data_IF_897090660154
#
_entry.id   IF_897090660154
#
_cell.length_a   1.000
_cell.length_b   1.000
_cell.length_c   1.000
_cell.angle_alpha   90.00
_cell.angle_beta   90.00
_cell.angle_gamma   90.00
#
_symmetry.space_group_name_H-M   'P 1'
#
loop_
_entity.id
_entity.type
_entity.pdbx_description
1 polymer ?
#
# COMPACT_ATOMS: atom_id res chain seq x y z
N UNK A 1 22.93 1.18 -9.24
CA UNK A 1 23.28 -0.01 -9.40
C UNK A 1 22.07 -0.95 -8.64
N UNK A 2 21.25 -1.64 -9.19
CA UNK A 2 20.31 -2.84 -8.51
C UNK A 2 21.10 -4.03 -7.93
N UNK A 3 20.19 -4.42 -6.93
CA UNK A 3 20.17 -5.74 -6.03
C UNK A 3 19.49 -6.49 -6.76
N UNK A 4 19.55 -7.72 -7.75
CA UNK A 4 18.84 -8.26 -8.18
C UNK A 4 18.71 -9.69 -7.56
N UNK A 5 17.47 -10.15 -7.50
CA UNK A 5 17.31 -11.33 -6.48
C UNK A 5 17.50 -12.36 -6.79
N UNK A 6 18.15 -13.45 -6.12
CA UNK A 6 18.72 -14.50 -6.83
C UNK A 6 17.98 -15.26 -7.31
N UNK A 7 18.35 -15.81 -8.41
CA UNK A 7 17.26 -16.69 -9.15
C UNK A 7 18.01 -18.55 -8.84
N UNK A 8 17.53 -19.18 -9.39
CA UNK A 8 17.35 -20.70 -9.31
C UNK A 8 18.62 -20.61 -11.24
N UNK A 9 19.69 -20.94 -10.98
CA UNK A 9 20.56 -21.07 -12.08
C UNK A 9 20.26 -22.29 -13.09
N UNK A 10 19.91 -22.01 -14.48
CA UNK A 10 19.34 -23.09 -15.07
C UNK A 10 21.06 -23.69 -15.68
N UNK A 11 21.24 -22.23 -16.63
CA UNK A 11 22.44 -22.77 -17.18
C UNK A 11 23.44 -21.48 -17.57
N UNK A 12 24.51 -21.71 -18.10
CA UNK A 12 25.50 -20.69 -18.96
C UNK A 12 26.07 -21.44 -19.99
N UNK A 13 25.44 -20.02 -21.07
CA UNK A 13 25.89 -20.03 -22.46
C UNK A 13 27.22 -19.09 -22.95
N UNK A 14 27.57 -19.26 -24.05
CA UNK A 14 28.43 -18.14 -24.45
C UNK A 14 28.06 -17.72 -26.26
N UNK A 15 26.74 -18.57 -26.60
CA UNK A 15 26.04 -17.86 -27.35
C UNK A 15 24.47 -18.04 -27.32
N UNK A 16 23.31 -17.84 -27.92
CA UNK A 16 22.18 -18.32 -28.18
C UNK A 16 21.18 -16.98 -28.71
N UNK A 17 20.26 -17.01 -29.15
CA UNK A 17 19.13 -16.90 -29.97
C UNK A 17 18.09 -16.27 -28.76
N UNK A 18 17.80 -14.48 -28.73
CA UNK A 18 16.67 -14.69 -27.57
C UNK A 18 15.27 -15.08 -27.27
N UNK A 19 14.97 -15.24 -28.06
CA UNK A 19 13.70 -16.35 -28.36
C UNK A 19 13.22 -18.05 -27.76
N UNK A 20 14.38 -18.29 -28.41
CA UNK A 20 14.80 -19.48 -27.73
C UNK A 20 15.24 -19.39 -25.44
N UNK A 21 16.23 -18.53 -25.36
CA UNK A 21 16.75 -18.25 -24.43
C UNK A 21 15.33 -17.39 -23.11
N UNK A 22 14.36 -16.74 -23.55
CA UNK A 22 12.69 -16.26 -23.53
C UNK A 22 11.88 -17.69 -23.21
N UNK A 23 12.06 -18.17 -24.14
CA UNK A 23 11.11 -19.68 -23.84
C UNK A 23 11.41 -21.04 -22.75
N UNK A 24 13.02 -21.05 -22.49
CA UNK A 24 13.89 -21.70 -21.82
C UNK A 24 13.26 -21.24 -20.39
N UNK A 25 13.53 -20.07 -19.77
CA UNK A 25 13.54 -19.40 -18.47
C UNK A 25 12.20 -19.25 -18.16
N UNK A 26 10.88 -18.98 -19.20
CA UNK A 26 9.53 -18.59 -19.08
C UNK A 26 9.32 -18.01 -17.68
N UNK A 27 9.83 -17.95 -16.84
CA UNK A 27 9.30 -16.91 -15.37
C UNK A 27 11.17 -16.63 -14.82
N UNK A 28 11.56 -15.62 -14.75
CA UNK A 28 13.11 -15.45 -14.13
C UNK A 28 13.50 -14.37 -14.78
N UNK A 29 15.09 -14.58 -15.23
CA UNK A 29 15.45 -13.58 -16.01
C UNK A 29 16.79 -13.93 -16.69
N UNK A 30 17.32 -13.32 -17.68
CA UNK A 30 18.59 -13.67 -18.57
C UNK A 30 19.46 -12.48 -18.13
N UNK A 31 20.73 -12.89 -17.63
CA UNK A 31 21.58 -12.49 -17.51
C UNK A 31 23.51 -12.02 -18.60
N UNK A 32 23.50 -11.32 -19.22
CA UNK A 32 24.33 -10.77 -20.35
C UNK A 32 25.66 -10.15 -19.92
N UNK A 33 26.43 -10.47 -19.65
CA UNK A 33 27.94 -10.42 -18.97
C UNK A 33 28.58 -10.01 -20.79
N UNK A 34 29.40 -8.87 -20.71
CA UNK A 34 30.75 -8.44 -21.92
C UNK A 34 31.52 -7.83 -21.47
N UNK A 35 32.41 -7.91 -21.44
CA UNK A 35 34.07 -7.35 -21.07
C UNK A 35 34.82 -6.66 -22.22
N UNK A 36 34.31 -5.16 -22.12
CA UNK A 36 35.05 -4.12 -23.40
C UNK A 36 35.85 -3.62 -22.19
N UNK A 37 37.31 -3.69 -22.85
CA UNK A 37 38.80 -3.37 -21.59
C UNK A 37 38.51 -3.48 -20.33
N UNK A 38 38.65 -2.34 -20.01
CA UNK A 38 38.10 -2.34 -18.29
C UNK A 38 36.98 -2.12 -17.84
N UNK A 39 35.96 -2.27 -18.86
CA UNK A 39 34.41 -2.11 -18.30
C UNK A 39 34.05 -3.32 -18.82
N UNK A 40 32.96 -3.45 -17.58
CA UNK A 40 32.16 -4.45 -17.21
C UNK A 40 30.62 -4.47 -17.65
N UNK A 41 29.96 -4.58 -18.73
CA UNK A 41 28.40 -4.40 -19.58
C UNK A 41 27.77 -5.33 -18.68
N UNK A 42 26.96 -5.12 -17.81
CA UNK A 42 25.56 -5.99 -17.77
C UNK A 42 24.34 -5.68 -17.71
N UNK A 43 23.61 -6.64 -18.73
CA UNK A 43 22.37 -6.51 -19.25
C UNK A 43 21.49 -7.69 -19.05
N UNK A 44 20.51 -7.38 -17.97
CA UNK A 44 19.74 -8.32 -17.65
C UNK A 44 18.25 -8.28 -18.15
N UNK A 45 17.14 -8.76 -18.40
CA UNK A 45 16.22 -9.25 -19.50
C UNK A 45 15.36 -10.52 -18.28
N UNK A 46 14.62 -9.50 -17.84
CA UNK A 46 13.38 -10.01 -17.10
C UNK A 46 12.24 -10.79 -18.26
N UNK A 47 12.03 -12.12 -17.94
CA UNK A 47 10.87 -12.91 -18.52
C UNK A 47 9.78 -13.61 -17.09
N UNK A 48 8.38 -13.32 -17.78
CA UNK A 48 7.58 -13.57 -17.45
C UNK A 48 6.34 -14.76 -17.99
N UNK A 49 5.93 -15.71 -18.00
CA UNK A 49 5.03 -16.34 -18.85
C UNK A 49 5.42 -16.56 -20.57
N UNK A 50 6.94 -16.57 -20.50
CA UNK A 50 7.42 -16.62 -21.90
C UNK A 50 7.90 -15.07 -22.35
N UNK A 51 6.99 -14.02 -22.09
CA UNK A 51 7.46 -12.36 -22.29
C UNK A 51 8.50 -11.86 -21.62
N UNK A 52 9.04 -10.82 -22.54
CA UNK A 52 9.86 -9.91 -21.83
C UNK A 52 9.25 -8.78 -21.64
N UNK A 53 9.33 -8.85 -20.02
CA UNK A 53 8.39 -7.80 -18.96
C UNK A 53 9.62 -6.92 -18.56
N UNK A 54 10.67 -7.22 -18.64
CA UNK A 54 11.47 -5.76 -18.39
C UNK A 54 12.90 -6.17 -18.73
N UNK A 55 14.20 -4.99 -18.38
CA UNK A 55 14.68 -4.88 -18.87
C UNK A 55 15.92 -3.47 -18.48
N UNK A 56 17.12 -3.92 -17.72
CA UNK A 56 17.97 -3.21 -17.02
C UNK A 56 19.31 -3.50 -17.92
N UNK A 57 19.71 -2.13 -17.81
CA UNK A 57 21.20 -2.22 -17.93
C UNK A 57 22.25 -1.68 -17.75
N UNK A 58 23.99 -1.45 -17.53
CA UNK A 58 25.14 -0.93 -16.32
C UNK A 58 26.34 -1.11 -17.37
N UNK A 59 26.88 -0.38 -16.75
CA UNK A 59 28.08 -0.39 -17.62
C UNK A 59 29.16 -0.18 -16.17
N UNK A 60 28.45 -0.19 -15.02
CA UNK A 60 29.47 -0.13 -13.84
C UNK A 60 30.41 0.68 -13.00
N UNK A 61 29.91 1.68 -14.17
CA UNK A 61 30.69 2.85 -13.54
C UNK A 61 29.39 4.20 -13.72
N UNK A 62 28.74 4.37 -14.63
CA UNK A 62 28.21 5.57 -14.98
C UNK A 62 26.71 5.75 -15.38
N UNK A 63 26.59 4.76 -16.00
CA UNK A 63 25.27 4.38 -17.09
C UNK A 63 24.30 3.16 -16.62
N UNK A 64 23.46 3.76 -16.02
CA UNK A 64 21.91 2.90 -15.73
C UNK A 64 20.53 3.30 -16.85
N UNK A 65 20.09 2.20 -17.38
CA UNK A 65 19.22 2.16 -17.91
C UNK A 65 18.27 1.31 -17.86
N UNK A 66 16.94 1.90 -17.90
CA UNK A 66 16.13 0.90 -17.43
C UNK A 66 14.83 1.12 -18.35
N UNK A 67 14.23 -0.09 -18.52
CA UNK A 67 13.45 -0.29 -19.58
C UNK A 67 13.51 -0.24 -20.86
N UNK A 68 14.50 -0.40 -21.62
CA UNK A 68 15.08 -0.29 -22.80
C UNK A 68 15.82 -1.51 -23.18
N UNK A 69 15.54 -2.06 -23.93
CA UNK A 69 16.06 -3.41 -24.64
C UNK A 69 16.58 -3.30 -25.84
N UNK A 70 17.38 -2.40 -26.37
CA UNK A 70 18.17 -2.05 -27.57
C UNK A 70 19.39 -2.54 -27.24
N UNK A 71 19.88 -1.38 -26.12
CA UNK A 71 20.97 -2.09 -25.67
C UNK A 71 21.60 -3.10 -25.08
N UNK A 72 20.73 -3.77 -24.39
CA UNK A 72 21.24 -5.35 -23.72
C UNK A 72 20.76 -6.35 -25.74
N UNK A 73 19.95 -5.76 -26.06
CA UNK A 73 20.19 -6.75 -27.88
C UNK A 73 21.82 -6.24 -28.55
N UNK A 74 22.50 -5.38 -28.07
CA UNK A 74 23.27 -4.68 -28.74
C UNK A 74 24.52 -6.19 -28.12
N UNK A 75 24.67 -6.25 -26.13
CA UNK A 75 25.31 -7.27 -25.94
C UNK A 75 25.67 -8.45 -26.07
N UNK A 76 24.27 -8.98 -27.28
CA UNK A 76 24.06 -10.26 -27.80
C UNK A 76 25.13 -10.45 -28.96
N UNK A 77 25.56 -9.34 -29.51
CA UNK A 77 25.75 -9.42 -30.85
C UNK A 77 27.53 -9.52 -30.67
N UNK A 78 27.86 -9.12 -29.20
CA UNK A 78 29.43 -9.68 -28.83
C UNK A 78 29.89 -10.75 -29.28
N UNK A 79 31.20 -10.94 -29.55
CA UNK A 79 31.75 -12.46 -29.52
C UNK A 79 32.18 -12.82 -28.60
N UNK A 80 33.07 -12.04 -27.55
CA UNK A 80 33.06 -12.17 -25.80
C UNK A 80 32.19 -12.00 -25.12
N UNK A 81 31.14 -12.91 -25.13
CA UNK A 81 30.02 -12.40 -24.05
C UNK A 81 29.68 -13.57 -23.18
N UNK A 82 29.25 -14.01 -21.81
CA UNK A 82 28.25 -14.68 -21.09
C UNK A 82 26.92 -14.46 -20.98
N UNK A 83 26.14 -15.33 -21.01
CA UNK A 83 25.06 -15.35 -20.95
C UNK A 83 24.52 -16.27 -20.09
N UNK A 84 24.10 -15.92 -19.13
CA UNK A 84 23.44 -17.49 -17.69
C UNK A 84 21.57 -16.89 -17.48
N UNK A 85 21.23 -17.74 -17.42
CA UNK A 85 20.10 -18.27 -16.95
C UNK A 85 19.55 -18.68 -15.79
N UNK A 86 18.57 -17.81 -15.51
CA UNK A 86 18.00 -17.78 -14.37
C UNK A 86 16.50 -17.55 -13.82
N UNK A 87 15.97 -19.03 -13.52
CA UNK A 87 14.23 -19.45 -13.20
C UNK A 87 13.75 -18.73 -11.70
N UNK A 88 12.86 -18.35 -12.05
CA UNK A 88 12.23 -17.40 -10.63
C UNK A 88 11.29 -18.11 -11.13
N UNK A 89 10.10 -18.37 -9.48
CA UNK A 89 9.25 -18.58 -9.02
C UNK A 89 8.05 -16.71 -9.25
N UNK A 90 7.10 -17.11 -9.11
CA UNK A 90 6.44 -15.88 -9.08
C UNK A 90 6.05 -15.14 -8.20
N UNK A 91 6.55 -15.13 -7.28
CA UNK A 91 7.04 -14.10 -5.93
C UNK A 91 8.05 -13.82 -6.27
N UNK A 92 9.17 -13.99 -6.41
CA UNK A 92 10.58 -13.42 -6.80
C UNK A 92 10.46 -12.28 -7.97
N UNK A 93 9.71 -13.00 -8.87
CA UNK A 93 9.58 -11.80 -10.20
C UNK A 93 8.68 -10.67 -9.65
N UNK A 94 7.50 -10.79 -9.09
CA UNK A 94 6.51 -9.24 -8.36
C UNK A 94 7.38 -9.11 -7.17
N UNK A 95 8.39 -9.63 -6.43
CA UNK A 95 8.84 -8.97 -5.60
C UNK A 95 10.32 -7.88 -6.57
N UNK A 96 10.56 -8.38 -7.69
CA UNK A 96 11.51 -7.68 -9.03
C UNK A 96 10.50 -6.30 -9.24
N UNK A 97 9.64 -6.83 -9.57
CA UNK A 97 8.60 -5.53 -10.08
C UNK A 97 8.19 -4.48 -8.76
N UNK A 98 8.36 -4.77 -7.83
CA UNK A 98 7.99 -3.66 -6.24
C UNK A 98 9.20 -3.15 -6.33
N UNK A 99 10.81 -4.12 -6.04
CA UNK A 99 11.87 -3.01 -5.80
C UNK A 99 12.32 -2.42 -6.73
N UNK A 100 12.00 -2.86 -8.54
CA UNK A 100 12.54 -1.69 -8.88
C UNK A 100 11.86 -1.67 -10.27
N UNK A 101 10.43 -0.98 -10.20
CA UNK A 101 9.36 -0.43 -11.21
C UNK A 101 10.24 -0.09 -12.53
N UNK A 102 10.97 0.51 -12.43
CA UNK A 102 11.27 1.34 -13.91
C UNK A 102 12.33 0.20 -14.47
N UNK A 103 12.31 -0.96 -13.95
CA UNK A 103 13.11 -2.08 -15.61
C UNK A 103 11.37 -2.61 -16.10
N UNK A 104 10.36 -2.39 -15.68
CA UNK A 104 9.60 -2.96 -16.61
C UNK A 104 8.37 -2.17 -16.95
N UNK A 105 8.90 -0.76 -17.03
CA UNK A 105 8.30 0.08 -18.03
C UNK A 105 8.74 -0.39 -19.71
N UNK A 106 7.93 -0.54 -20.30
CA UNK A 106 8.41 -0.95 -21.65
C UNK A 106 7.95 0.01 -22.22
N UNK A 107 9.03 1.15 -22.51
CA UNK A 107 9.17 2.10 -24.05
C UNK A 107 8.85 1.10 -25.32
N UNK A 108 7.41 1.17 -26.00
CA UNK A 108 7.18 0.61 -26.62
C UNK A 108 7.66 1.38 -28.11
N UNK A 109 8.83 1.16 -28.65
CA UNK A 109 9.40 1.40 -29.84
C UNK A 109 8.43 0.70 -31.11
N UNK A 110 7.84 1.83 -31.69
CA UNK A 110 6.76 1.67 -32.92
C UNK A 110 7.70 0.81 -34.18
N UNK A 111 6.72 -0.33 -34.12
CA UNK A 111 6.71 -0.83 -35.68
C UNK A 111 5.59 -0.97 -35.75
N UNK A 112 5.30 -0.31 -36.65
CA UNK A 112 3.63 -0.14 -37.73
C UNK A 112 3.28 -1.44 -38.18
N UNK A 113 1.92 -2.28 -37.40
CA UNK A 113 1.77 -2.79 -38.98
C UNK A 113 0.08 -2.69 -38.90
N UNK A 114 -0.52 -2.06 -39.96
CA UNK A 114 -1.68 -1.28 -40.27
C UNK A 114 -2.62 -2.98 -40.05
N UNK A 115 -3.69 -2.97 -39.15
CA UNK A 115 -5.48 -2.73 -39.52
C UNK A 115 -6.03 -2.15 -39.06
N UNK A 116 -6.74 -1.26 -39.87
CA UNK A 116 -8.10 -0.86 -40.21
C UNK A 116 -9.13 -1.19 -39.18
N UNK A 117 -9.14 -0.64 -37.58
CA UNK A 117 -11.10 -0.77 -36.91
C UNK A 117 -11.40 0.36 -36.43
N UNK A 118 -12.13 1.24 -37.08
CA UNK A 118 -12.94 2.06 -37.06
C UNK A 118 -12.92 3.10 -35.27
N UNK A 119 -12.97 4.43 -36.03
CA UNK A 119 -12.75 5.52 -34.66
C UNK A 119 -13.94 5.66 -33.98
N UNK A 120 -13.37 5.39 -32.23
CA UNK A 120 -13.62 5.98 -31.78
C UNK A 120 -12.74 6.79 -31.05
N UNK A 121 -12.87 7.69 -30.44
CA UNK A 121 -11.73 9.02 -29.74
C UNK A 121 -11.38 8.16 -28.74
N UNK A 122 -10.48 7.08 -28.72
CA UNK A 122 -9.54 6.45 -27.41
C UNK A 122 -9.13 7.36 -26.74
N UNK A 123 -9.75 7.88 -26.10
CA UNK A 123 -8.92 8.73 -24.85
C UNK A 123 -8.05 7.56 -24.33
N UNK A 124 -6.71 7.43 -23.97
CA UNK A 124 -5.25 6.71 -23.75
C UNK A 124 -5.89 6.90 -22.35
N UNK A 125 -6.90 6.06 -21.66
CA UNK A 125 -7.03 5.56 -20.03
C UNK A 125 -5.83 5.80 -19.25
N UNK A 126 -5.10 6.22 -19.03
CA UNK A 126 -4.10 6.19 -18.19
C UNK A 126 -3.99 5.55 -17.10
N UNK A 127 -4.37 3.98 -16.67
CA UNK A 127 -4.70 3.14 -15.39
C UNK A 127 -2.78 3.40 -14.79
N UNK A 128 -3.03 4.14 -13.83
CA UNK A 128 -2.03 4.19 -12.56
C UNK A 128 -1.63 2.74 -12.16
N UNK A 129 -0.58 2.11 -12.36
CA UNK A 129 0.05 1.08 -11.78
C UNK A 129 0.40 1.22 -10.18
N UNK A 130 -0.97 1.81 -9.26
CA UNK A 130 -0.90 1.91 -7.66
C UNK A 130 -1.34 0.72 -6.88
N UNK A 131 -1.50 0.28 -5.79
CA UNK A 131 -2.15 -0.20 -4.82
C UNK A 131 -2.83 0.96 -3.94
N UNK A 132 -4.37 0.53 -4.52
CA UNK A 132 -5.28 1.93 -3.85
C UNK A 132 -5.77 1.02 -2.21
N UNK A 133 -5.36 1.65 -1.29
CA UNK A 133 -5.42 1.50 0.06
C UNK A 133 -6.53 2.70 0.27
N UNK A 134 -7.79 2.24 0.39
CA UNK A 134 -9.22 2.93 0.90
C UNK A 134 -9.04 2.69 2.08
N UNK A 135 -9.10 3.31 3.53
CA UNK A 135 -9.20 2.73 4.59
C UNK A 135 -11.09 2.56 5.17
N UNK A 136 -11.70 1.21 4.17
CA UNK A 136 -13.18 0.99 5.19
C UNK A 136 -13.15 0.70 6.46
N UNK A 137 -14.28 1.28 7.00
CA UNK A 137 -14.89 1.10 8.24
C UNK A 137 -15.63 0.09 8.59
N UNK A 138 -16.69 0.08 9.08
CA UNK A 138 -17.63 -1.10 9.66
C UNK A 138 -18.58 -0.42 8.08
N UNK A 139 -19.20 -0.94 7.04
CA UNK A 139 -20.04 -0.64 6.75
C UNK A 139 -21.57 -0.19 7.40
N UNK A 140 -22.35 0.83 6.74
CA UNK A 140 -23.41 1.37 7.39
C UNK A 140 -24.49 0.24 6.67
N UNK A 141 -24.03 -0.41 5.85
CA UNK A 141 -24.82 -1.15 4.90
C UNK A 141 -23.82 -2.16 3.64
N UNK A 142 -24.85 -3.41 3.89
CA UNK A 142 -23.76 -3.66 2.69
C UNK A 142 -24.68 -4.62 1.35
N UNK A 143 -24.30 -4.85 0.55
CA UNK A 143 -25.08 -5.28 -0.43
C UNK A 143 -26.50 -4.71 -0.95
N UNK A 144 -26.17 -3.46 -1.00
CA UNK A 144 -27.77 -2.61 -1.08
C UNK A 144 -27.59 -1.37 -2.65
N UNK A 145 -28.72 -1.66 -3.49
CA UNK A 145 -28.63 -1.08 -4.49
C UNK A 145 -29.92 0.33 -4.52
N UNK A 146 -29.73 0.62 -3.24
CA UNK A 146 -30.72 1.84 -2.84
C UNK A 146 -29.72 2.19 -1.80
N UNK A 147 -28.39 2.88 -2.26
CA UNK A 147 -27.53 3.52 -1.25
C UNK A 147 -27.71 5.06 -1.13
N UNK A 148 -28.53 5.21 -2.06
CA UNK A 148 -28.68 7.26 -2.09
C UNK A 148 -29.38 7.25 -0.86
N UNK A 149 -30.38 6.74 -0.27
CA UNK A 149 -30.54 7.24 1.18
C UNK A 149 -29.98 7.43 2.04
N UNK A 150 -28.65 7.06 2.09
CA UNK A 150 -28.03 7.39 3.04
C UNK A 150 -26.53 8.46 2.34
N UNK A 151 -27.27 9.35 1.67
CA UNK A 151 -26.48 10.63 1.27
C UNK A 151 -27.66 11.91 1.55
N UNK A 152 -26.91 11.90 2.85
CA UNK A 152 -27.72 13.16 3.91
C UNK A 152 -26.65 14.26 3.98
N UNK A 153 -26.95 15.19 3.55
CA UNK A 153 -26.51 16.66 4.07
C UNK A 153 -25.45 16.78 5.34
N UNK A 154 -24.60 17.25 5.17
CA UNK A 154 -23.51 17.12 5.96
C UNK A 154 -22.22 15.76 6.44
N UNK A 155 -22.58 14.69 5.59
CA UNK A 155 -22.33 13.89 6.23
C UNK A 155 -21.31 13.15 4.67
N UNK A 156 -19.87 12.59 5.36
CA UNK A 156 -19.14 12.21 3.73
C UNK A 156 -19.36 10.54 3.57
N UNK A 157 -20.05 10.14 2.70
CA UNK A 157 -20.22 9.10 2.35
C UNK A 157 -19.62 8.25 1.19
N UNK A 158 -18.83 7.02 1.76
CA UNK A 158 -17.94 6.10 0.99
C UNK A 158 -18.75 4.93 0.09
N UNK A 159 -19.42 4.98 -1.25
CA UNK A 159 -20.07 3.79 -1.70
C UNK A 159 -18.92 3.07 -2.69
N UNK A 160 -18.71 1.89 -2.14
CA UNK A 160 -17.14 1.06 -2.32
C UNK A 160 -18.55 0.08 -3.08
N UNK A 161 -18.24 -0.14 -4.75
CA UNK A 161 -18.98 -0.80 -5.74
C UNK A 161 -18.06 -2.13 -5.97
N UNK A 162 -18.11 -3.28 -6.02
CA UNK A 162 -17.49 -4.38 -6.41
C UNK A 162 -18.14 -5.31 -7.17
N UNK A 163 -17.27 -5.94 -8.33
CA UNK A 163 -17.37 -7.37 -8.99
C UNK A 163 -17.03 -8.18 -9.32
N UNK A 164 -16.91 -9.38 -8.64
CA UNK A 164 -15.86 -10.82 -9.19
C UNK A 164 -16.53 -11.45 -10.08
N UNK A 165 -16.19 -11.20 -11.42
CA UNK A 165 -16.79 -12.49 -12.34
C UNK A 165 -15.34 -13.08 -12.44
N UNK A 166 -15.44 -14.34 -13.02
CA UNK A 166 -14.33 -15.63 -13.04
C UNK A 166 -13.11 -15.15 -13.86
N UNK A 167 -12.19 -14.78 -13.11
CA UNK A 167 -10.89 -14.14 -13.81
C UNK A 167 -10.93 -12.76 -13.73
N UNK A 168 -11.94 -11.89 -13.52
CA UNK A 168 -12.30 -10.31 -13.47
C UNK A 168 -12.46 -9.86 -12.25
N UNK A 169 -12.08 -8.75 -11.35
CA UNK A 169 -12.22 -8.24 -10.10
C UNK A 169 -12.61 -6.69 -10.67
N UNK A 170 -13.22 -6.19 -10.57
CA UNK A 170 -13.62 -4.76 -10.42
C UNK A 170 -14.63 -3.93 -8.98
N UNK A 171 -14.06 -3.32 -8.69
CA UNK A 171 -13.49 -2.30 -7.42
C UNK A 171 -13.40 -0.83 -7.75
N UNK A 172 -14.38 -0.17 -6.86
CA UNK A 172 -15.01 0.93 -7.36
C UNK A 172 -14.97 1.84 -6.07
N UNK A 173 -14.61 3.16 -5.90
CA UNK A 173 -15.40 4.05 -4.61
C UNK A 173 -15.35 5.37 -5.31
N UNK A 174 -16.43 5.85 -4.56
CA UNK A 174 -17.31 7.46 -4.61
C UNK A 174 -17.26 7.80 -3.38
N UNK A 175 -16.73 9.03 -3.56
CA UNK A 175 -17.05 9.80 -1.83
C UNK A 175 -17.80 10.92 -2.21
N UNK A 176 -19.17 11.18 -1.69
CA UNK A 176 -20.04 12.02 -1.55
C UNK A 176 -20.00 12.86 -0.52
N UNK A 177 -19.82 14.00 -0.48
CA UNK A 177 -20.33 15.47 0.49
C UNK A 177 -21.73 15.75 0.25
N UNK A 178 -22.63 14.92 0.78
CA UNK A 178 -24.24 14.81 1.08
C UNK A 178 -24.31 14.73 -0.53
N UNK A 179 -25.05 15.14 -1.31
CA UNK A 179 -25.53 14.13 -2.40
C UNK A 179 -24.36 14.97 -3.74
N UNK A 180 -23.51 15.53 -3.37
CA UNK A 180 -22.32 15.89 -4.26
C UNK A 180 -21.67 14.46 -4.50
N UNK A 181 -20.99 14.15 -5.40
CA UNK A 181 -20.28 12.83 -5.71
C UNK A 181 -18.55 14.24 -5.72
N UNK A 182 -17.54 14.05 -4.64
CA UNK A 182 -16.27 14.60 -4.70
C UNK A 182 -15.32 13.99 -5.05
N UNK A 183 -14.90 12.61 -5.51
CA UNK A 183 -13.76 11.88 -5.21
C UNK A 183 -14.41 10.73 -5.80
N UNK A 184 -13.41 10.03 -6.72
CA UNK A 184 -13.75 8.89 -7.27
C UNK A 184 -12.14 7.70 -7.46
N UNK A 185 -12.14 6.99 -7.34
CA UNK A 185 -11.57 5.85 -8.03
C UNK A 185 -11.83 4.65 -8.54
N UNK A 186 -11.28 3.50 -9.43
CA UNK A 186 -12.06 2.37 -9.76
C UNK A 186 -10.05 1.55 -10.15
N UNK A 187 -10.20 0.47 -9.55
CA UNK A 187 -9.73 -0.14 -9.95
C UNK A 187 -9.98 -1.41 -10.60
N UNK A 188 -9.07 -2.41 -11.11
CA UNK A 188 -9.30 -3.33 -12.30
C UNK A 188 -7.81 -3.97 -12.70
N UNK A 189 -7.84 -5.30 -13.33
CA UNK A 189 -6.92 -5.81 -13.47
C UNK A 189 -5.78 -4.82 -14.26
N UNK A 190 -6.30 -3.85 -14.81
CA UNK A 190 -5.37 -2.87 -15.68
C UNK A 190 -4.63 -1.90 -14.76
N UNK A 191 -5.52 -1.57 -13.74
CA UNK A 191 -4.51 -0.61 -12.36
C UNK A 191 -6.02 0.02 -12.06
N UNK A 192 -5.42 1.24 -11.74
CA UNK A 192 -5.88 2.22 -11.10
C UNK A 192 -6.69 3.26 -12.19
N UNK A 193 -7.89 4.17 -11.92
CA UNK A 193 -8.33 4.74 -12.17
C UNK A 193 -8.91 6.10 -11.35
N UNK A 194 -8.49 7.13 -11.61
CA UNK A 194 -8.44 7.93 -10.64
C UNK A 194 -9.65 9.21 -10.73
N UNK A 195 -10.38 10.25 -10.24
CA UNK A 195 -10.97 11.17 -10.82
C UNK A 195 -12.25 10.98 -11.34
N UNK A 196 -12.61 12.21 -12.46
CA UNK A 196 -13.75 11.98 -13.22
C UNK A 196 -13.87 10.70 -14.08
N UNK A 197 -12.31 10.03 -14.84
CA UNK A 197 -12.70 9.12 -15.89
C UNK A 197 -12.68 7.47 -14.61
N UNK A 198 -12.26 7.86 -13.38
CA UNK A 198 -12.79 6.55 -12.59
C UNK A 198 -14.64 6.98 -12.29
N UNK A 199 -14.57 8.04 -11.79
CA UNK A 199 -16.07 7.98 -11.92
C UNK A 199 -17.44 7.89 -12.41
N UNK A 200 -16.60 8.19 -13.82
CA UNK A 200 -17.47 7.53 -14.79
C UNK A 200 -17.73 5.69 -15.22
N UNK A 201 -16.58 5.01 -14.84
CA UNK A 201 -16.68 3.94 -14.74
C UNK A 201 -16.99 3.08 -13.54
N UNK A 202 -17.14 3.86 -12.66
CA UNK A 202 -17.96 3.19 -11.34
C UNK A 202 -19.65 3.52 -11.38
N UNK A 203 -19.68 4.89 -12.17
CA UNK A 203 -21.39 5.22 -12.29
C UNK A 203 -21.64 3.25 -13.39
N UNK A 204 -21.08 3.00 -14.29
CA UNK A 204 -21.34 2.01 -14.99
C UNK A 204 -21.64 0.99 -14.34
N UNK A 205 -20.98 0.89 -13.28
CA UNK A 205 -20.72 -0.86 -12.22
C UNK A 205 -22.27 -0.73 -11.28
N UNK A 206 -22.16 0.79 -11.03
CA UNK A 206 -23.56 0.59 -10.41
C UNK A 206 -24.88 0.28 -10.58
N UNK A 207 -24.57 0.80 -11.58
CA UNK A 207 -25.99 -0.17 -13.04
C UNK A 207 -26.20 -1.85 -13.01
N UNK A 208 -24.82 -2.20 -12.62
CA UNK A 208 -25.04 -4.14 -12.94
C UNK A 208 -25.34 -4.97 -11.35
N UNK A 209 -26.46 -5.25 -12.19
CA UNK A 209 -27.17 -5.85 -11.25
C UNK A 209 -26.35 -7.27 -9.91
N UNK A 210 -25.51 -7.63 -10.34
CA UNK A 210 -24.00 -8.42 -10.27
C UNK A 210 -23.24 -7.72 -9.45
N UNK A 211 -23.17 -6.17 -9.25
CA UNK A 211 -22.41 -5.42 -8.63
C UNK A 211 -22.79 -5.43 -7.20
N UNK A 212 -21.67 -6.02 -6.02
CA UNK A 212 -22.23 -5.70 -5.06
C UNK A 212 -21.92 -4.10 -4.35
N UNK A 213 -22.93 -3.59 -3.43
CA UNK A 213 -22.72 -2.04 -2.98
C UNK A 213 -22.26 -2.01 -1.89
N UNK A 214 -21.34 -1.55 -0.93
CA UNK A 214 -21.56 -1.25 0.25
C UNK A 214 -20.82 0.36 0.50
N UNK A 215 -22.07 0.56 1.92
CA UNK A 215 -21.56 1.77 2.23
C UNK A 215 -21.02 2.57 3.57
N UNK A 216 -20.42 3.24 3.43
CA UNK A 216 -19.45 3.45 4.70
C UNK A 216 -20.22 5.23 5.36
N UNK A 217 -19.34 5.58 6.46
CA UNK A 217 -19.63 6.93 6.78
C UNK A 217 -18.34 7.09 6.85
N UNK A 218 -17.97 8.43 6.71
CA UNK A 218 -16.82 8.98 6.85
C UNK A 218 -16.55 10.13 7.96
N UNK A 219 -15.94 10.71 8.77
CA UNK A 219 -15.33 12.09 9.00
C UNK A 219 -14.73 12.63 8.08
N UNK A 220 -14.96 14.21 8.24
CA UNK A 220 -14.40 15.38 7.39
C UNK A 220 -12.64 15.04 7.11
N UNK A 221 -12.26 14.88 8.50
CA UNK A 221 -10.65 14.21 8.70
C UNK A 221 -10.59 13.55 8.02
N UNK A 222 -10.86 12.26 7.94
CA UNK A 222 -10.66 11.15 7.34
C UNK A 222 -10.63 11.25 5.73
N UNK A 223 -11.65 11.84 5.38
CA UNK A 223 -11.74 12.48 4.27
C UNK A 223 -10.87 13.32 3.34
N UNK A 224 -10.16 14.64 4.19
CA UNK A 224 -9.16 14.79 3.91
C UNK A 224 -8.25 14.23 3.67
N UNK A 225 -7.71 13.83 4.76
CA UNK A 225 -6.52 12.66 5.03
C UNK A 225 -6.32 11.99 3.17
N UNK A 226 -7.18 11.20 3.01
CA UNK A 226 -8.03 10.30 2.19
C UNK A 226 -7.13 11.42 1.05
N UNK A 227 -8.20 12.42 0.61
CA UNK A 227 -7.55 13.49 -0.37
C UNK A 227 -6.13 14.38 -0.35
N UNK A 228 -5.53 13.38 -0.03
CA UNK A 228 -3.99 14.80 0.78
C UNK A 228 -3.30 13.40 -0.07
N UNK A 229 -3.53 11.61 0.39
CA UNK A 229 -2.98 10.94 -0.09
C UNK A 229 -3.27 11.15 -1.88
N UNK A 230 -4.12 10.73 -1.73
CA UNK A 230 -4.92 10.68 -3.26
C UNK A 230 -5.76 11.93 -4.02
N UNK A 231 -4.91 13.09 -4.44
CA UNK A 231 -5.61 14.25 -4.51
C UNK A 231 -5.78 14.24 -5.97
N UNK A 232 -5.62 13.15 -7.28
CA UNK A 232 -5.91 12.77 -8.34
C UNK A 232 -7.58 12.36 -8.15
N UNK A 233 -7.92 11.71 -6.99
CA UNK A 233 -9.05 11.11 -7.35
C UNK A 233 -10.23 12.36 -6.80
N UNK A 234 -9.74 13.45 -6.94
CA UNK A 234 -11.10 14.79 -6.50
C UNK A 234 -11.73 14.84 -8.31
N UNK A 235 -13.06 15.00 -8.27
CA UNK A 235 -13.97 14.87 -8.96
C UNK A 235 -14.14 16.24 -9.93
N UNK A 236 -14.21 17.20 -8.91
CA UNK A 236 -14.50 18.49 -9.23
C UNK A 236 -12.86 19.33 -8.74
N UNK A 237 -12.29 20.01 -10.24
CA UNK A 237 -10.70 20.80 -9.62
C UNK A 237 -11.61 22.07 -9.28
N UNK A 238 -10.79 22.69 -7.94
CA UNK A 238 -11.46 23.70 -6.95
C UNK A 238 -11.42 25.29 -8.34
N UNK A 239 -11.95 24.98 -9.01
CA UNK A 239 -12.32 25.89 -9.91
C UNK A 239 -13.63 26.63 -10.51
N UNK A 240 -14.75 26.39 -9.48
CA UNK A 240 -16.28 26.75 -9.20
C UNK A 240 -15.90 27.20 -7.75
N UNK A 241 -15.67 28.33 -7.14
CA UNK A 241 -15.93 29.34 -6.29
C UNK A 241 -15.73 30.74 -6.94
N UNK A 242 -16.36 31.51 -7.24
CA UNK A 242 -16.40 33.02 -7.71
C UNK A 242 -15.64 33.82 -7.17
N UNK A 243 -14.92 34.03 -6.01
CA UNK A 243 -14.46 34.56 -5.11
C UNK A 243 -12.59 34.77 -5.04
N UNK A 244 -12.12 34.22 -6.14
CA UNK A 244 -10.34 34.50 -6.12
C UNK A 244 -9.94 35.06 -7.44
N UNK A 245 -10.69 35.95 -8.34
CA UNK A 245 -10.41 36.43 -9.45
C UNK A 245 -9.99 37.96 -9.49
N UNK A 246 -10.40 38.12 -8.18
CA UNK A 246 -9.99 39.29 -7.97
C UNK A 246 -8.22 39.69 -7.49
N UNK A 247 -7.59 38.78 -7.20
CA UNK A 247 -6.16 38.87 -6.53
C UNK A 247 -5.29 38.39 -7.69
N UNK A 248 -5.34 37.35 -8.70
CA UNK A 248 -4.59 37.38 -9.85
C UNK A 248 -4.93 38.10 -10.72
N UNK A 249 -5.28 39.20 -11.00
CA UNK A 249 -5.13 40.52 -11.95
C UNK A 249 -4.04 41.04 -11.71
N UNK A 250 -4.05 41.24 -9.74
CA UNK A 250 -2.82 42.22 -9.35
C UNK A 250 -1.30 41.67 -9.54
N UNK A 251 -0.87 39.91 -10.54
CA UNK A 251 0.50 39.44 -9.63
C UNK A 251 0.45 39.28 -11.19
N UNK A 252 -0.46 39.06 -12.57
CA UNK A 252 0.21 38.82 -13.74
C UNK A 252 0.60 40.51 -13.98
N UNK A 253 0.27 41.62 -13.36
CA UNK A 253 0.61 42.57 -14.16
C UNK A 253 1.94 42.99 -13.41
N UNK A 254 2.48 42.19 -12.16
CA UNK A 254 3.72 42.80 -11.88
C UNK A 254 5.15 41.69 -12.13
N UNK A 255 4.37 40.86 -13.08
CA UNK A 255 5.71 40.18 -13.33
C UNK A 255 6.08 40.03 -15.04
N UNK A 256 5.92 41.41 -15.57
CA UNK A 256 6.59 42.19 -16.98
C UNK A 256 7.83 42.99 -16.15
N UNK A 257 8.46 42.74 -16.80
CA UNK A 257 10.28 43.71 -16.78
C UNK A 257 10.63 43.55 -15.25
N UNK A 258 11.33 42.48 -15.22
CA UNK A 258 13.39 42.16 -14.99
C UNK A 258 13.66 41.30 -14.22
N UNK A 259 14.34 40.27 -15.61
CA UNK A 259 15.49 39.39 -15.56
C UNK A 259 14.87 37.87 -15.68
N UNK A 260 14.72 37.50 -16.57
CA UNK A 260 15.15 36.11 -17.07
C UNK A 260 16.24 36.30 -18.02
N UNK A 261 17.31 36.12 -17.17
CA UNK A 261 18.51 35.55 -18.06
C UNK A 261 19.26 34.94 -16.87
N UNK A 262 19.24 34.57 -15.04
CA UNK A 262 19.75 33.00 -14.28
C UNK A 262 19.23 32.24 -14.15
N UNK A 263 18.52 31.57 -15.17
CA UNK A 263 18.03 30.21 -14.95
C UNK A 263 19.35 29.11 -15.12
N UNK A 264 20.50 29.52 -15.49
CA UNK A 264 21.52 28.23 -14.84
C UNK A 264 21.56 27.41 -13.62
N UNK A 265 21.08 26.26 -14.17
CA UNK A 265 21.20 24.85 -13.24
C UNK A 265 21.33 25.08 -11.37
N UNK A 266 20.50 25.58 -10.79
CA UNK A 266 20.03 25.24 -9.59
C UNK A 266 20.57 23.71 -8.99
N UNK A 267 21.26 23.71 -8.03
CA UNK A 267 21.48 22.28 -7.78
C UNK A 267 20.43 22.16 -6.55
N UNK A 268 20.06 20.32 -7.05
CA UNK A 268 19.17 19.94 -5.64
C UNK A 268 19.24 20.46 -3.99
N UNK A 269 20.26 20.56 -3.98
CA UNK A 269 20.13 20.79 -2.38
C UNK A 269 19.84 22.89 -2.24
N UNK A 270 19.94 23.62 -3.06
CA UNK A 270 19.97 25.09 -3.26
C UNK A 270 18.63 24.93 -3.49
N UNK A 271 17.51 24.17 -4.56
CA UNK A 271 16.48 24.49 -4.67
C UNK A 271 15.82 24.17 -3.37
N UNK A 272 15.86 23.12 -2.43
CA UNK A 272 15.54 22.78 -1.41
C UNK A 272 15.88 23.55 -0.52
N UNK A 273 16.65 24.38 -0.26
CA UNK A 273 17.22 25.66 0.97
C UNK A 273 17.01 26.84 0.30
N UNK A 274 16.22 26.77 -0.73
CA UNK A 274 15.53 28.32 -1.57
C UNK A 274 13.78 28.20 -0.78
N UNK A 275 13.67 26.74 -1.04
CA UNK A 275 11.97 26.13 -0.85
C UNK A 275 11.71 26.09 1.02
N UNK A 276 12.85 26.25 1.68
CA UNK A 276 12.66 26.02 2.88
C UNK A 276 12.35 24.61 3.43
N UNK A 277 12.30 23.41 2.71
CA UNK A 277 12.26 22.34 2.48
C UNK A 277 13.63 21.27 3.18
N UNK A 278 13.24 20.99 4.19
CA UNK A 278 14.46 19.66 4.65
C UNK A 278 13.91 18.36 4.32
N UNK A 279 15.19 17.62 3.89
CA UNK A 279 15.24 16.38 3.64
C UNK A 279 14.56 15.19 4.79
N UNK A 280 13.61 14.79 4.86
CA UNK A 280 12.87 13.21 5.24
C UNK A 280 14.16 12.93 6.12
N UNK A 281 14.75 13.29 7.74
CA UNK A 281 15.92 12.41 8.02
C UNK A 281 15.10 11.23 8.80
N UNK A 282 15.99 10.65 8.85
CA UNK A 282 15.55 9.19 9.80
C UNK A 282 14.75 9.36 10.85
N UNK A 283 14.97 10.04 11.61
CA UNK A 283 13.87 10.59 12.72
C UNK A 283 12.52 10.72 12.04
N UNK A 284 12.62 12.04 11.08
CA UNK A 284 11.32 12.07 10.74
C UNK A 284 9.97 10.68 10.32
N UNK A 285 11.15 9.94 9.56
CA UNK A 285 10.82 8.76 9.20
C UNK A 285 10.15 7.91 10.20
N UNK A 286 10.65 7.29 11.09
CA UNK A 286 10.40 6.69 12.43
C UNK A 286 9.05 7.55 13.01
N UNK A 287 9.35 9.22 12.97
CA UNK A 287 7.69 9.55 13.67
C UNK A 287 6.84 9.17 12.77
N UNK A 288 6.88 9.52 11.50
CA UNK A 288 5.66 8.74 10.44
C UNK A 288 5.18 7.43 10.51
N UNK A 289 6.36 6.54 10.61
CA UNK A 289 5.91 5.06 11.03
C UNK A 289 5.50 4.84 12.42
N UNK A 290 5.84 5.48 13.46
CA UNK A 290 5.00 5.36 14.63
C UNK A 290 3.80 6.11 14.80
N UNK A 291 3.62 7.25 13.97
CA UNK A 291 1.87 7.63 14.11
C UNK A 291 1.43 6.74 13.19
N UNK A 292 1.35 5.79 11.95
CA UNK A 292 0.83 5.42 11.35
C UNK A 292 0.64 3.72 11.81
N UNK A 293 1.77 3.43 12.95
CA UNK A 293 1.15 1.75 13.31
C UNK A 293 0.85 2.43 15.08
N UNK A 294 0.52 3.35 15.09
CA UNK A 294 0.23 3.73 16.57
C UNK A 294 -1.03 3.66 16.33
N UNK A 295 -2.05 2.48 17.66
CA UNK A 295 -3.05 2.42 17.84
C UNK A 295 -3.72 3.45 18.42
N UNK A 296 -5.00 3.70 17.84
CA UNK A 296 -6.08 4.68 18.42
C UNK A 296 -6.13 4.41 20.10
N UNK A 297 -6.98 5.13 20.79
CA UNK A 297 -6.82 5.59 22.04
C UNK A 297 -8.30 4.61 22.33
N UNK A 298 -9.22 4.30 21.32
CA UNK A 298 -10.70 3.49 21.02
C UNK A 298 -10.37 2.20 20.76
N UNK A 299 -9.34 1.73 20.16
CA UNK A 299 -8.26 -0.10 19.80
C UNK A 299 -7.76 -0.07 20.94
N UNK A 300 -6.67 0.54 21.63
CA UNK A 300 -6.81 0.15 23.09
C UNK A 300 -7.60 0.46 23.94
N UNK A 301 -8.36 0.73 24.34
CA UNK A 301 -9.80 0.33 24.85
C UNK A 301 -10.67 -0.92 24.27
N UNK A 302 -10.34 -0.79 23.13
CA UNK A 302 -11.23 -2.66 23.03
C UNK A 302 -10.19 -3.62 23.61
N UNK A 303 -8.81 -3.17 23.02
CA UNK A 303 -7.76 -4.32 23.62
C UNK A 303 -7.51 -4.61 24.73
N UNK A 304 -8.30 -3.78 25.26
CA UNK A 304 -7.95 -3.42 26.95
C UNK A 304 -9.38 -4.14 27.63
N UNK A 305 -10.30 -4.27 27.05
CA UNK A 305 -12.21 -4.66 27.26
C UNK A 305 -11.88 -6.02 27.09
N UNK A 306 -11.39 -6.39 25.87
CA UNK A 306 -11.52 -8.37 25.28
C UNK A 306 -10.14 -8.63 26.61
N UNK A 307 -9.68 -8.09 26.92
CA UNK A 307 -8.20 -8.92 27.43
C UNK A 307 -8.96 -9.09 28.83
N UNK A 308 -9.43 -7.99 29.49
CA UNK A 308 -10.13 -8.06 30.86
C UNK A 308 -11.45 -8.88 31.22
N UNK A 309 -12.32 -9.36 30.13
CA UNK A 309 -13.55 -10.39 29.69
C UNK A 309 -12.77 -11.20 29.76
N UNK A 310 -11.65 -11.65 28.71
CA UNK A 310 -11.08 -12.74 28.96
C UNK A 310 -10.47 -13.14 30.00
N UNK A 311 -9.65 -12.97 30.83
CA UNK A 311 -8.93 -13.30 31.43
C UNK A 311 -9.92 -12.99 33.10
N UNK A 312 -11.34 -12.77 33.01
CA UNK A 312 -12.41 -12.68 33.86
C UNK A 312 -12.72 -14.05 33.65
N UNK A 313 -13.42 -14.28 32.54
CA UNK A 313 -13.64 -15.72 32.29
C UNK A 313 -12.51 -16.80 32.15
N UNK A 314 -11.79 -16.97 32.27
CA UNK A 314 -10.72 -17.74 31.96
C UNK A 314 -10.10 -18.22 33.83
N UNK A 315 -10.43 -17.49 34.63
CA UNK A 315 -9.69 -17.03 35.86
C UNK A 315 -11.25 -17.86 36.55
N UNK A 316 -12.47 -17.01 36.36
CA UNK A 316 -13.19 -17.68 37.03
C UNK A 316 -13.81 -18.98 36.82
N UNK A 317 -13.49 -19.58 35.91
CA UNK A 317 -13.76 -21.26 35.30
C UNK A 317 -12.38 -22.31 36.62
N UNK A 318 -11.36 -21.61 37.18
CA UNK A 318 -10.47 -22.11 38.09
C UNK A 318 -11.36 -22.53 39.55
N UNK A 319 -10.80 -24.12 39.83
CA UNK A 319 -11.32 -24.36 40.68
C UNK A 319 -11.06 -23.69 41.85
N UNK A 320 -12.23 -23.20 42.84
CA UNK A 320 -11.85 -22.03 44.11
C UNK A 320 -12.50 -20.71 44.34
N UNK A 321 -12.23 -20.57 42.62
CA UNK A 321 -12.60 -19.19 42.38
C UNK A 321 -13.72 -18.81 42.54
N UNK A 322 -14.26 -17.80 43.46
CA UNK A 322 -15.83 -17.19 43.86
C UNK A 322 -16.09 -15.88 42.19
N UNK A 323 -14.99 -14.87 42.62
CA UNK A 323 -15.18 -13.66 41.68
C UNK A 323 -13.93 -13.50 41.30
N UNK A 324 -13.80 -12.45 40.01
CA UNK A 324 -12.46 -11.65 39.59
C UNK A 324 -13.04 -10.64 39.20
N UNK A 325 -11.83 -9.44 39.48
CA UNK A 325 -12.07 -8.54 39.12
C UNK A 325 -10.53 -8.06 38.59
N UNK A 326 -10.75 -7.53 37.42
CA UNK A 326 -9.85 -6.89 36.78
C UNK A 326 -9.37 -5.37 36.77
N UNK A 327 -8.73 -4.25 36.47
CA UNK A 327 -8.15 -3.26 36.32
C UNK A 327 -6.91 -2.87 35.50
N UNK A 328 -7.10 -2.94 33.84
CA UNK A 328 -5.93 -2.76 33.44
C UNK A 328 -5.94 -1.89 32.69
N UNK A 329 -4.65 -1.09 32.42
CA UNK A 329 -4.35 0.03 31.13
C UNK A 329 -3.40 -0.45 30.48
N UNK A 330 -3.80 -0.44 29.16
CA UNK A 330 -3.05 -0.66 27.78
C UNK A 330 -2.79 1.00 27.73
N UNK A 331 -1.37 0.72 26.92
CA UNK A 331 -0.17 1.98 26.44
C UNK A 331 -0.17 0.66 25.68
N UNK A 332 0.71 2.12 24.67
CA UNK A 332 1.38 2.03 23.55
C UNK A 332 2.35 2.80 23.29
N UNK A 333 3.98 2.69 23.74
CA UNK A 333 4.82 3.16 23.28
C UNK A 333 6.34 2.74 22.38
N UNK A 334 6.24 2.94 21.58
CA UNK A 334 7.85 2.95 20.61
C UNK A 334 7.39 1.29 20.07
N UNK A 335 6.39 1.37 19.84
CA UNK A 335 5.80 0.63 18.39
C UNK A 335 5.68 -1.26 19.57
N UNK A 336 5.82 -1.06 21.41
CA UNK A 336 5.58 -1.90 21.81
C UNK A 336 3.96 -1.65 22.76
N UNK A 337 3.28 -3.19 22.68
CA UNK A 337 2.35 -2.92 23.99
C UNK A 337 2.67 -3.12 25.59
N UNK A 338 1.83 -1.67 26.75
CA UNK A 338 2.54 -1.74 27.64
C UNK A 338 1.25 -1.72 28.44
N UNK A 339 1.28 -2.91 29.09
CA UNK A 339 -0.05 -3.68 30.54
C UNK A 339 0.56 -3.23 31.93
N UNK A 340 -0.62 -2.78 32.30
CA UNK A 340 -0.40 -2.69 33.63
C UNK A 340 -1.76 -2.52 34.83
N UNK A 341 -1.64 -2.90 35.44
CA UNK A 341 -3.01 -2.97 36.77
C UNK A 341 -2.76 -4.01 37.22
N UNK A 342 -4.02 -4.56 37.70
CA UNK A 342 -4.51 -5.70 38.61
C UNK A 342 -5.36 -6.53 38.70
N UNK A 343 -5.26 -7.92 39.07
CA UNK A 343 -6.43 -8.94 39.18
C UNK A 343 -6.56 -9.29 40.47
N UNK A 344 -7.88 -9.21 40.54
CA UNK A 344 -7.79 -9.51 42.02
C UNK A 344 -8.67 -10.83 41.91
N UNK A 345 -8.57 -11.72 42.45
CA UNK A 345 -8.97 -12.70 42.44
C UNK A 345 -9.67 -13.09 44.22
N UNK A 346 -10.86 -13.56 44.54
CA UNK A 346 -11.82 -13.64 45.35
C UNK A 346 -11.73 -14.89 45.32
N UNK A 347 -11.58 -15.85 46.51
CA UNK A 347 -11.35 -17.18 47.19
C UNK A 347 -13.17 -17.55 47.24
N UNK A 348 -13.06 -18.81 46.67
CA UNK A 348 -15.01 -19.57 47.56
C UNK A 348 -14.48 -19.99 48.74
N UNK A 349 -15.88 -19.73 49.81
CA UNK A 349 -16.10 -19.44 51.38
C UNK A 349 -17.05 -20.56 51.67
N UNK A 350 -17.12 -21.75 52.22
CA UNK A 350 -18.11 -22.47 52.31
C UNK A 350 -18.20 -22.27 54.14
N UNK A 351 -19.39 -21.34 54.81
CA UNK A 351 -19.51 -21.56 56.21
C UNK A 351 -18.18 -21.01 56.62
N UNK A 352 -17.41 -19.49 55.96
CA UNK A 352 -17.03 -19.09 56.49
C UNK A 352 -15.10 -19.64 56.12
N UNK A 353 -15.03 -20.93 55.83
CA UNK A 353 -13.60 -22.10 55.56
C UNK A 353 -13.25 -21.33 54.31
N UNK A 354 -12.23 -21.10 53.72
CA UNK A 354 -11.26 -21.08 52.75
C UNK A 354 -11.43 -22.75 51.68
N UNK A 355 -11.93 -23.05 51.04
CA UNK A 355 -12.07 -24.39 50.05
C UNK A 355 -10.96 -24.88 49.52
N UNK A 356 -10.06 -23.75 48.87
CA UNK A 356 -8.96 -24.59 48.50
C UNK A 356 -7.74 -22.91 48.77
N UNK A 357 -6.79 -23.10 48.11
CA UNK A 357 -5.94 -22.29 48.02
C UNK A 357 -5.28 -21.66 46.74
N UNK A 358 -5.85 -20.62 46.32
CA UNK A 358 -5.29 -20.35 44.63
C UNK A 358 -3.77 -19.62 45.05
N UNK A 359 -3.17 -20.63 44.12
CA UNK A 359 -1.80 -20.08 43.72
C UNK A 359 -1.44 -18.83 42.45
N UNK A 360 -0.81 -17.47 42.83
CA UNK A 360 -0.90 -16.72 42.08
C UNK A 360 -0.17 -17.11 40.86
N UNK A 361 0.98 -17.72 41.06
CA UNK A 361 1.91 -18.40 40.34
C UNK A 361 1.01 -18.82 38.61
N UNK A 362 0.04 -19.77 39.32
CA UNK A 362 -0.80 -20.25 38.19
C UNK A 362 -1.84 -19.37 37.78
N UNK A 363 -2.31 -18.44 38.34
CA UNK A 363 -3.43 -16.90 37.54
C UNK A 363 -2.37 -16.64 36.38
N UNK A 364 -1.16 -16.02 36.95
CA UNK A 364 -0.32 -15.03 36.33
C UNK A 364 -0.13 -16.00 34.92
N UNK A 365 -0.03 -17.55 35.37
CA UNK A 365 0.52 -18.05 34.02
C UNK A 365 -0.81 -18.58 32.57
N UNK A 366 -2.22 -18.26 33.11
CA UNK A 366 -3.21 -18.28 32.62
C UNK A 366 -3.15 -16.92 31.96
N UNK A 367 -3.25 -15.28 32.77
CA UNK A 367 -3.02 -14.25 31.78
C UNK A 367 -1.68 -13.96 30.98
N UNK A 368 -0.80 -14.87 31.58
CA UNK A 368 0.11 -14.61 30.16
C UNK A 368 -0.10 -15.11 28.66
N UNK A 369 -0.70 -16.49 28.92
CA UNK A 369 -1.38 -17.20 27.84
C UNK A 369 -2.49 -16.10 27.18
N UNK A 370 -3.57 -15.98 27.71
CA UNK A 370 -4.12 -14.66 26.99
C UNK A 370 -3.59 -13.75 26.54
N UNK A 371 -2.85 -12.96 27.14
CA UNK A 371 -2.06 -11.49 26.52
C UNK A 371 -1.55 -11.94 25.14
N UNK A 372 -0.39 -13.32 25.29
CA UNK A 372 -0.18 -14.05 23.88
C UNK A 372 -1.06 -14.36 22.84
N UNK A 373 -2.27 -14.77 23.24
CA UNK A 373 -2.84 -15.05 22.10
C UNK A 373 -3.41 -13.53 21.40
N UNK A 374 -3.53 -12.27 21.54
CA UNK A 374 -3.91 -11.23 21.63
C UNK A 374 -2.55 -10.33 20.87
N UNK A 375 -1.36 -10.60 21.78
CA UNK A 375 -0.06 -9.32 21.31
C UNK A 375 1.11 -10.51 21.13
N UNK A 376 2.12 -10.02 20.22
CA UNK A 376 3.19 -10.84 19.63
C UNK A 376 4.54 -10.50 20.95
N UNK A 377 4.27 -8.86 20.94
CA UNK A 377 5.42 -7.89 21.34
C UNK A 377 4.47 -6.69 23.14
N UNK A 378 4.76 -7.64 23.85
CA UNK A 378 4.32 -7.09 25.26
C UNK A 378 5.05 -6.85 26.29
N UNK A 379 5.38 -5.68 27.29
CA UNK A 379 5.28 -5.82 28.30
C UNK A 379 4.29 -5.86 29.47
N UNK A 380 3.97 -6.66 30.61
CA UNK A 380 3.80 -7.12 31.31
C UNK A 380 3.79 -6.75 32.54
N UNK A 381 3.13 -5.75 33.16
CA UNK A 381 3.39 -5.75 35.13
C UNK A 381 1.96 -5.59 35.81
N UNK A 382 1.46 -6.93 35.79
CA UNK A 382 0.30 -7.08 36.38
C UNK A 382 -0.07 -7.59 37.75
N UNK A 383 -0.58 -7.19 38.96
CA UNK A 383 -0.27 -7.46 40.24
C UNK A 383 -1.28 -8.45 40.29
N UNK A 384 -0.98 -9.60 40.61
CA UNK A 384 -1.81 -10.27 40.95
C UNK A 384 -2.53 -10.48 42.52
N UNK A 385 -3.66 -9.74 42.57
CA UNK A 385 -4.07 -10.29 44.67
C UNK A 385 -4.90 -11.52 44.78
N UNK A 386 -5.21 -11.99 45.92
CA UNK A 386 -5.61 -13.44 45.94
C UNK A 386 -6.28 -13.19 47.58
N UNK A 387 -7.74 -12.80 47.65
CA UNK A 387 -8.38 -13.00 48.75
C UNK A 387 -9.44 -13.84 49.60
#
# INVERSE_FOLDING_TARGET
MIKVVDGELIRTLTDGNLDDLVTEVNVGYILILVKEGNKLHEGYIFVEDGEIVGSYYTDNESTEIFGNKEKILELLNYENKVIELYRYNKDKINLMKWLYPEIFVVKKTKEEKETKKEEREDKEEKYLNIKLDIPLDVPLESNTKDFQRYLEDNKYIVVNVYKKTSGKFENGYIIYKGKTPIAAAYECDFGVLLGKDAYEKVEQLLKDENAIIDVYEYNERKTNVLLEIYPQMKIVDEEQSTEKEEIQKDIEEFVKEEELEEAKELSREELLKKLGIKEPDDTWIETILEDMFRPSEEELNELKEKLENEIVNRIKMMEGVDDVKTNLKVKWENGRYYLFGDVNVKRKRILGIIKKDIDPSIVKFEIDKIIRKFLSRYTSRISINVE
#
